data_IF_190237243461
#
_entry.id   IF_190237243461
#
_cell.length_a   1.000
_cell.length_b   1.000
_cell.length_c   1.000
_cell.angle_alpha   90.00
_cell.angle_beta   90.00
_cell.angle_gamma   90.00
#
_symmetry.space_group_name_H-M   'P 1'
#
loop_
_entity.id
_entity.type
_entity.pdbx_description
1 polymer ?
#
# COMPACT_ATOMS: atom_id res chain seq x y z
N UNK A 1 -27.32 35.32 14.44
CA UNK A 1 -26.01 34.77 14.73
C UNK A 1 -24.70 34.70 13.46
N UNK A 2 -23.80 35.69 13.96
CA UNK A 2 -22.61 35.55 12.69
C UNK A 2 -21.86 33.94 12.43
N UNK A 3 -21.27 33.85 12.03
CA UNK A 3 -20.22 33.02 11.56
C UNK A 3 -19.28 33.09 12.69
N UNK A 4 -18.45 32.55 13.74
CA UNK A 4 -17.70 32.65 14.32
C UNK A 4 -16.31 32.53 13.31
N UNK A 5 -14.91 33.10 13.55
CA UNK A 5 -13.85 33.48 12.79
C UNK A 5 -12.96 33.77 14.18
N UNK A 6 -11.70 32.74 14.03
CA UNK A 6 -11.19 33.30 14.59
C UNK A 6 -9.92 33.78 13.89
N UNK A 7 -9.39 35.15 13.94
CA UNK A 7 -8.04 35.51 12.86
C UNK A 7 -7.02 36.33 13.21
N UNK A 8 -6.06 35.30 13.11
CA UNK A 8 -4.64 36.37 13.44
C UNK A 8 -4.46 37.17 12.41
N UNK A 9 -4.22 38.29 13.16
CA UNK A 9 -3.91 40.09 12.15
C UNK A 9 -2.70 40.23 12.48
N UNK A 10 -1.62 40.17 11.24
CA UNK A 10 -0.36 40.69 11.47
C UNK A 10 -0.43 42.14 10.84
N UNK A 11 -0.31 43.12 11.59
CA UNK A 11 -0.42 44.55 11.11
C UNK A 11 0.43 45.41 13.27
N UNK A 12 1.03 46.53 12.18
CA UNK A 12 1.21 47.25 13.51
C UNK A 12 0.28 48.67 13.43
N UNK A 13 -0.97 48.37 12.50
CA UNK A 13 -1.41 49.83 13.28
C UNK A 13 -2.81 49.07 13.54
N UNK A 14 -3.47 49.71 14.76
CA UNK A 14 -4.87 49.08 15.07
C UNK A 14 -6.08 49.66 14.56
N UNK A 15 -5.61 51.35 13.89
CA UNK A 15 -6.93 51.28 12.94
C UNK A 15 -6.97 50.73 12.14
N UNK A 16 -5.81 49.83 11.16
CA UNK A 16 -6.30 48.91 10.00
C UNK A 16 -6.77 47.70 10.78
N UNK A 17 -6.23 47.35 11.64
CA UNK A 17 -7.32 46.24 12.50
C UNK A 17 -8.69 45.91 12.56
N UNK A 18 -9.10 47.55 12.75
CA UNK A 18 -10.51 48.05 13.52
C UNK A 18 -11.37 47.82 11.90
N UNK A 19 -10.92 48.55 10.99
CA UNK A 19 -11.24 48.54 9.42
C UNK A 19 -11.47 46.93 9.26
N UNK A 20 -10.52 46.36 9.40
CA UNK A 20 -10.28 44.55 8.75
C UNK A 20 -11.74 44.22 9.45
N UNK A 21 -11.98 44.31 11.08
CA UNK A 21 -12.63 43.58 12.16
C UNK A 21 -14.10 44.09 11.36
N UNK A 22 -14.48 45.33 10.93
CA UNK A 22 -15.71 45.54 10.53
C UNK A 22 -15.91 45.13 9.44
N UNK A 23 -15.38 44.92 8.44
CA UNK A 23 -15.66 44.60 7.12
C UNK A 23 -16.15 43.15 7.47
N UNK A 24 -15.06 42.28 8.31
CA UNK A 24 -15.61 40.76 8.41
C UNK A 24 -17.30 40.76 9.11
N UNK A 25 -17.36 41.92 9.67
CA UNK A 25 -18.61 42.11 10.85
C UNK A 25 -19.66 41.89 9.94
N UNK A 26 -19.56 43.11 9.28
CA UNK A 26 -20.40 43.52 7.71
C UNK A 26 -20.73 42.50 7.02
N UNK A 27 -19.88 41.25 6.73
CA UNK A 27 -19.77 40.60 5.90
C UNK A 27 -20.80 39.17 6.56
N UNK A 28 -20.98 39.39 8.14
CA UNK A 28 -21.54 38.24 8.60
C UNK A 28 -21.00 37.15 9.68
N UNK A 29 -19.42 37.46 9.95
CA UNK A 29 -18.61 37.24 10.84
C UNK A 29 -18.42 37.56 12.16
N UNK A 30 -18.24 36.95 13.18
CA UNK A 30 -18.62 37.13 14.57
C UNK A 30 -16.68 37.01 14.61
N UNK A 31 -15.99 38.10 14.57
CA UNK A 31 -14.56 37.79 14.60
C UNK A 31 -13.96 37.54 15.72
N UNK A 32 -13.00 36.62 16.42
CA UNK A 32 -12.52 36.87 17.40
C UNK A 32 -10.68 37.16 16.54
N UNK A 33 -9.96 38.02 17.52
CA UNK A 33 -8.45 38.46 16.71
C UNK A 33 -7.58 38.43 17.98
N UNK A 34 -6.44 38.53 17.21
CA UNK A 34 -5.16 38.65 18.02
C UNK A 34 -4.40 39.27 16.99
N UNK A 35 -3.74 40.40 17.62
CA UNK A 35 -3.11 41.48 16.34
C UNK A 35 -1.48 40.79 16.77
N UNK A 36 -0.79 40.97 15.92
CA UNK A 36 0.96 40.86 16.31
C UNK A 36 1.44 41.23 15.27
N UNK A 37 2.84 42.13 15.58
CA UNK A 37 3.82 42.85 14.50
C UNK A 37 4.87 42.26 14.67
N UNK A 38 5.38 41.31 15.26
CA UNK A 38 6.49 40.54 15.06
C UNK A 38 6.55 38.76 14.97
N UNK A 39 7.75 38.25 14.66
CA UNK A 39 8.24 37.32 14.92
C UNK A 39 7.93 36.13 15.71
N UNK A 40 8.35 36.80 16.63
CA UNK A 40 7.72 35.33 17.89
C UNK A 40 6.70 36.13 18.58
N UNK A 41 5.83 37.19 18.30
CA UNK A 41 4.43 37.00 19.09
C UNK A 41 3.66 36.29 18.03
N UNK A 42 3.89 36.48 16.31
CA UNK A 42 3.33 35.57 15.64
C UNK A 42 3.24 33.99 15.95
N UNK A 43 4.44 34.08 16.08
CA UNK A 43 5.22 31.84 16.83
C UNK A 43 4.17 31.51 18.11
N UNK A 44 4.34 32.29 18.91
CA UNK A 44 3.44 32.06 20.32
C UNK A 44 2.23 32.19 19.90
N UNK A 45 1.21 33.28 19.09
CA UNK A 45 0.14 32.78 18.63
C UNK A 45 -0.53 31.44 18.55
N UNK A 46 0.34 31.32 17.05
CA UNK A 46 0.02 30.04 16.59
C UNK A 46 0.20 28.64 17.10
N UNK A 47 1.19 28.72 18.89
CA UNK A 47 1.13 27.47 19.38
C UNK A 47 0.06 27.27 20.72
N UNK A 48 -0.41 28.81 20.76
CA UNK A 48 -1.05 28.98 21.94
C UNK A 48 -2.86 28.80 21.78
N UNK A 49 -3.31 28.65 20.19
CA UNK A 49 -4.54 28.30 19.55
C UNK A 49 -4.81 27.62 17.72
N UNK A 50 -6.00 27.63 17.73
CA UNK A 50 -6.18 27.43 16.56
C UNK A 50 -6.98 28.80 15.66
N UNK A 51 -6.57 28.94 14.87
CA UNK A 51 -6.38 30.34 13.76
C UNK A 51 -7.88 29.26 12.25
N UNK A 52 -8.47 30.08 12.51
CA UNK A 52 -9.09 29.74 10.70
C UNK A 52 -8.70 30.22 9.79
N UNK A 53 -7.85 31.67 10.24
CA UNK A 53 -7.53 32.49 8.92
C UNK A 53 -6.27 33.41 9.27
N UNK A 54 -5.46 34.21 8.67
CA UNK A 54 -4.93 35.06 8.88
C UNK A 54 -4.57 35.81 8.08
N UNK A 55 -5.13 37.07 8.17
CA UNK A 55 -4.71 38.27 7.43
C UNK A 55 -3.51 39.33 7.82
N UNK A 56 -2.86 39.30 7.28
CA UNK A 56 -1.57 40.13 7.19
C UNK A 56 -1.52 41.72 6.32
N UNK A 57 -0.94 42.98 6.84
CA UNK A 57 -0.39 43.69 6.11
C UNK A 57 0.81 43.48 5.50
N UNK A 58 1.05 43.70 4.14
CA UNK A 58 2.13 42.92 3.55
C UNK A 58 3.50 44.40 4.21
N UNK A 59 3.28 45.69 4.45
CA UNK A 59 4.39 46.69 4.69
C UNK A 59 4.46 46.73 6.18
N UNK A 60 4.94 46.69 7.11
CA UNK A 60 5.53 46.40 8.05
C UNK A 60 6.45 46.60 8.14
N UNK A 61 7.25 47.51 9.30
CA UNK A 61 8.52 47.88 9.78
C UNK A 61 9.65 47.15 10.35
N UNK A 62 8.75 45.24 11.02
CA UNK A 62 9.67 44.87 12.02
C UNK A 62 9.61 43.68 11.57
N UNK A 63 8.31 43.41 10.69
CA UNK A 63 8.27 42.15 9.89
C UNK A 63 7.18 41.70 8.66
N UNK A 64 7.91 41.21 7.90
CA UNK A 64 7.84 41.09 6.39
C UNK A 64 6.96 39.65 6.16
N UNK A 65 5.77 39.96 5.28
CA UNK A 65 4.60 38.92 4.60
C UNK A 65 5.86 38.03 4.39
N UNK A 66 7.09 37.82 4.07
CA UNK A 66 7.54 36.14 3.18
C UNK A 66 8.49 35.70 4.54
N UNK A 67 8.51 36.47 5.72
CA UNK A 67 8.91 35.80 7.41
C UNK A 67 7.87 35.06 7.94
N UNK A 68 6.20 35.83 7.64
CA UNK A 68 5.33 35.43 8.41
C UNK A 68 4.57 34.05 7.32
N UNK A 69 4.60 33.84 6.50
CA UNK A 69 4.81 32.67 5.68
C UNK A 69 5.94 31.48 5.51
N UNK A 70 7.17 31.93 5.78
CA UNK A 70 8.10 30.90 5.76
C UNK A 70 7.97 30.40 7.23
N UNK A 71 7.56 31.41 8.90
CA UNK A 71 6.84 30.75 9.60
C UNK A 71 5.70 29.47 9.63
N UNK A 72 4.79 30.20 9.00
CA UNK A 72 3.55 29.12 8.79
C UNK A 72 3.84 27.70 7.91
N UNK A 73 4.74 28.01 6.93
CA UNK A 73 5.36 27.01 6.46
C UNK A 73 6.04 25.87 7.11
N UNK A 74 7.14 26.60 7.78
CA UNK A 74 8.20 25.42 8.74
C UNK A 74 6.97 24.93 10.02
N UNK A 75 5.68 25.39 10.40
CA UNK A 75 5.66 24.71 11.59
C UNK A 75 4.31 23.69 10.56
N UNK A 76 4.15 23.71 9.23
CA UNK A 76 2.85 23.02 8.24
C UNK A 76 1.68 22.95 8.97
N UNK A 77 1.53 24.48 9.28
CA UNK A 77 -0.25 24.46 9.30
C UNK A 77 -1.02 25.04 7.77
N UNK A 78 -1.85 24.04 7.70
CA UNK A 78 -2.54 24.49 6.47
C UNK A 78 -3.69 25.69 6.71
N UNK A 79 -3.31 27.07 6.42
CA UNK A 79 -4.22 28.05 7.08
C UNK A 79 -4.05 28.74 5.94
N UNK A 80 -5.59 29.55 5.56
CA UNK A 80 -5.59 30.95 4.79
C UNK A 80 -4.95 31.88 5.05
N UNK A 81 -4.05 32.40 4.25
CA UNK A 81 -3.18 33.65 4.39
C UNK A 81 -3.70 34.84 3.69
N UNK A 82 -4.64 35.70 3.93
CA UNK A 82 -4.82 36.89 2.81
C UNK A 82 -3.97 38.20 3.68
N UNK A 83 -3.73 38.81 2.41
CA UNK A 83 -2.37 39.83 2.32
C UNK A 83 -2.90 41.44 2.86
N UNK A 84 -3.35 42.04 3.01
CA UNK A 84 -4.17 43.50 2.77
C UNK A 84 -2.79 44.82 2.91
N UNK A 85 -3.12 44.92 1.86
CA UNK A 85 -2.29 46.02 1.60
C UNK A 85 -2.58 47.66 0.81
N UNK A 86 -2.26 48.60 1.67
CA UNK A 86 -2.54 50.13 0.36
C UNK A 86 -2.07 49.98 -0.60
N UNK A 87 -0.70 49.67 -0.94
CA UNK A 87 -0.33 49.70 -2.28
C UNK A 87 0.52 48.66 -2.40
N UNK A 88 0.57 47.80 -3.04
CA UNK A 88 0.92 46.53 -3.96
C UNK A 88 1.17 46.30 -5.16
N UNK A 89 2.44 47.00 -5.95
CA UNK A 89 2.67 46.49 -7.01
C UNK A 89 2.14 45.06 -7.66
N UNK A 90 1.98 45.02 -8.94
CA UNK A 90 1.71 43.43 -9.52
C UNK A 90 2.41 42.54 -9.45
N UNK A 91 3.97 42.94 -9.55
CA UNK A 91 5.25 42.16 -9.33
C UNK A 91 4.95 41.67 -7.89
N UNK A 92 5.19 42.63 -6.69
CA UNK A 92 5.04 42.28 -5.39
C UNK A 92 3.72 41.06 -5.07
N UNK A 93 2.80 41.42 -5.69
CA UNK A 93 1.41 40.36 -5.58
C UNK A 93 2.18 39.23 -6.08
N UNK A 94 2.53 39.29 -7.05
CA UNK A 94 2.75 37.50 -7.96
C UNK A 94 3.62 37.11 -6.84
N UNK A 95 5.07 37.70 -6.18
CA UNK A 95 6.07 36.99 -5.74
C UNK A 95 5.38 36.75 -4.45
N UNK A 96 4.22 37.41 -3.27
CA UNK A 96 3.44 36.92 -2.73
C UNK A 96 2.47 35.41 -2.55
N UNK A 97 2.11 35.67 -4.43
CA UNK A 97 1.52 34.29 -4.18
C UNK A 97 2.28 33.22 -4.29
N UNK A 98 3.35 33.60 -5.01
CA UNK A 98 4.65 32.58 -5.22
C UNK A 98 5.37 31.59 -3.94
N UNK A 99 5.36 32.80 -3.24
CA UNK A 99 5.34 32.58 -1.55
C UNK A 99 4.51 31.66 -1.02
N UNK A 100 3.18 31.70 -1.12
CA UNK A 100 2.38 30.87 -0.29
C UNK A 100 1.38 31.67 -0.18
N UNK A 101 1.08 32.78 -0.56
CA UNK A 101 -0.20 33.93 0.01
C UNK A 101 -1.47 33.58 -0.81
N UNK A 102 -2.62 32.97 0.25
CA UNK A 102 -3.65 32.33 -1.15
C UNK A 102 -4.16 33.74 -1.68
N UNK A 103 -4.36 34.73 -0.95
CA UNK A 103 -4.82 36.00 -1.74
C UNK A 103 -4.30 37.24 -1.09
N UNK A 104 -5.34 38.39 -1.78
CA UNK A 104 -4.56 39.56 -1.65
C UNK A 104 -5.16 40.61 -2.26
N UNK A 105 -6.10 41.44 -1.05
CA UNK A 105 -7.13 42.46 -0.27
C UNK A 105 -6.35 44.13 -0.35
N UNK A 106 -6.39 44.88 -1.31
CA UNK A 106 -6.05 46.06 -1.48
C UNK A 106 -6.84 47.37 -0.09
N UNK A 107 -6.78 48.08 0.55
CA UNK A 107 -6.88 48.75 1.72
C UNK A 107 -7.85 49.75 0.95
N UNK A 108 -7.73 49.85 0.11
CA UNK A 108 -8.71 51.04 -0.70
C UNK A 108 -9.82 50.36 -1.09
N UNK A 109 -9.90 48.97 -0.90
CA UNK A 109 -11.17 47.86 -1.26
C UNK A 109 -11.60 46.95 -0.94
N UNK A 110 -11.66 47.02 0.67
CA UNK A 110 -11.73 46.22 1.42
C UNK A 110 -13.32 45.42 1.84
N UNK A 111 -14.08 45.76 0.81
CA UNK A 111 -15.55 45.13 0.02
C UNK A 111 -14.97 43.54 -0.60
N UNK A 112 -13.93 43.48 -1.42
CA UNK A 112 -13.13 42.72 -1.54
C UNK A 112 -12.88 41.15 -0.46
N UNK A 113 -12.84 41.59 0.73
CA UNK A 113 -12.33 41.06 1.57
C UNK A 113 -12.93 39.75 2.36
N UNK A 114 -14.34 40.06 2.43
CA UNK A 114 -15.01 39.14 2.78
C UNK A 114 -15.41 38.07 1.52
N UNK A 115 -15.46 38.16 0.40
CA UNK A 115 -15.34 37.30 -0.85
C UNK A 115 -14.36 36.47 -0.53
N UNK A 116 -12.54 36.94 -0.78
CA UNK A 116 -11.75 36.01 -0.42
C UNK A 116 -11.56 35.08 0.38
N UNK A 117 -12.37 35.70 1.94
CA UNK A 117 -12.54 35.18 2.86
C UNK A 117 -13.03 33.56 2.87
N UNK A 118 -14.16 34.04 2.32
CA UNK A 118 -15.44 32.71 2.12
C UNK A 118 -14.63 31.86 1.08
N UNK A 119 -13.89 32.42 0.04
CA UNK A 119 -13.72 31.80 -0.64
C UNK A 119 -12.26 30.54 -0.39
N UNK A 120 -11.67 31.21 0.62
CA UNK A 120 -10.32 30.84 0.69
C UNK A 120 -10.58 29.56 2.26
N UNK A 121 -11.51 29.72 2.77
CA UNK A 121 -11.96 29.04 3.78
C UNK A 121 -12.77 27.66 3.56
N UNK A 122 -13.14 27.81 2.49
CA UNK A 122 -13.75 27.27 1.68
C UNK A 122 -12.95 25.86 1.22
N UNK A 123 -11.96 26.42 0.43
CA UNK A 123 -10.82 26.02 -0.23
C UNK A 123 -9.92 24.85 0.71
N UNK A 124 -9.76 25.37 2.08
CA UNK A 124 -9.37 24.50 3.16
C UNK A 124 -9.95 23.33 3.56
N UNK A 125 -11.49 24.05 3.81
CA UNK A 125 -12.24 22.72 4.16
C UNK A 125 -12.46 21.87 3.12
N UNK A 126 -12.47 21.84 2.17
CA UNK A 126 -12.82 20.78 0.70
C UNK A 126 -11.03 20.01 0.78
N UNK A 127 -9.98 20.81 0.55
CA UNK A 127 -8.68 20.22 0.79
C UNK A 127 -8.54 19.10 2.25
N UNK A 128 -9.30 19.46 3.43
CA UNK A 128 -8.88 18.71 4.64
C UNK A 128 -10.07 17.41 4.51
N UNK A 129 -11.15 17.77 3.55
CA UNK A 129 -12.36 16.50 3.62
C UNK A 129 -11.88 15.77 2.89
N UNK A 130 -11.10 16.14 1.17
CA UNK A 130 -10.41 14.83 0.54
C UNK A 130 -9.02 14.71 0.98
N UNK A 131 -8.02 14.92 1.85
CA UNK A 131 -7.09 14.37 2.76
C UNK A 131 -7.61 13.28 3.46
N UNK A 132 -8.81 13.60 4.82
CA UNK A 132 -9.74 12.79 5.10
C UNK A 132 -9.83 11.57 4.38
N UNK A 133 -10.76 11.83 3.20
CA UNK A 133 -11.22 10.69 2.27
C UNK A 133 -10.46 9.45 1.52
N UNK A 134 -9.04 10.35 1.62
CA UNK A 134 -7.97 9.56 0.56
C UNK A 134 -7.09 9.26 1.82
N UNK A 135 -6.91 9.06 3.27
CA UNK A 135 -6.66 8.58 4.33
C UNK A 135 -7.20 7.69 4.64
N UNK A 136 -8.76 7.94 4.45
CA UNK A 136 -9.88 6.49 4.99
C UNK A 136 -9.83 5.50 4.16
N UNK A 137 -9.74 5.82 2.73
CA UNK A 137 -9.75 5.14 1.62
C UNK A 137 -8.42 3.81 1.65
N UNK A 138 -7.40 4.63 1.76
CA UNK A 138 -6.13 4.14 2.63
C UNK A 138 -6.11 2.71 3.26
N UNK A 139 -6.53 3.48 4.57
CA UNK A 139 -6.98 2.37 5.70
C UNK A 139 -7.70 1.15 5.46
N UNK A 140 -9.19 1.33 4.55
CA UNK A 140 -10.04 0.85 4.36
C UNK A 140 -9.61 -0.03 3.22
N UNK A 141 -8.21 -0.26 2.38
CA UNK A 141 -7.95 -1.00 1.37
C UNK A 141 -6.80 -2.07 2.07
N UNK A 142 -6.11 -1.39 3.16
CA UNK A 142 -4.77 -2.19 3.67
C UNK A 142 -5.51 -3.41 4.55
N UNK A 143 -6.69 -2.80 5.38
CA UNK A 143 -7.65 -3.70 6.33
C UNK A 143 -8.26 -4.44 5.10
N UNK A 144 -8.67 -4.36 3.95
CA UNK A 144 -9.47 -5.55 2.89
C UNK A 144 -8.25 -6.30 2.34
N UNK A 145 -7.29 -5.54 2.39
CA UNK A 145 -5.90 -6.68 1.55
C UNK A 145 -5.58 -7.53 2.93
N UNK A 146 -5.57 -7.37 4.32
CA UNK A 146 -5.19 -8.03 5.27
C UNK A 146 -5.85 -8.96 5.19
N UNK A 147 -7.64 -8.64 5.53
CA UNK A 147 -8.71 -9.66 5.71
C UNK A 147 -8.09 -10.80 4.54
N UNK A 148 -8.32 -10.99 3.58
CA UNK A 148 -8.28 -11.54 2.28
C UNK A 148 -7.03 -12.30 2.45
N UNK A 149 -5.81 -11.96 2.92
CA UNK A 149 -4.47 -12.94 3.14
C UNK A 149 -4.86 -14.11 4.38
N UNK A 150 -5.66 -13.37 5.53
CA UNK A 150 -5.69 -13.80 6.73
C UNK A 150 -6.75 -15.33 6.23
N UNK A 151 -8.06 -14.26 5.40
CA UNK A 151 -8.82 -15.85 4.78
C UNK A 151 -8.42 -16.71 4.21
N UNK A 152 -7.21 -16.27 3.02
CA UNK A 152 -6.36 -17.47 2.22
C UNK A 152 -5.53 -18.01 3.60
N UNK A 153 -4.88 -17.90 4.46
CA UNK A 153 -4.26 -18.50 5.17
C UNK A 153 -5.16 -19.85 6.33
N UNK A 154 -6.18 -19.25 6.63
CA UNK A 154 -6.92 -19.84 7.15
C UNK A 154 -7.37 -21.03 6.28
N UNK A 155 -7.87 -20.87 4.77
CA UNK A 155 -7.99 -21.78 4.14
C UNK A 155 -7.18 -23.04 4.02
N UNK A 156 -5.74 -22.69 3.58
CA UNK A 156 -4.74 -23.29 3.20
C UNK A 156 -4.65 -24.51 4.47
N UNK A 157 -4.71 -23.49 5.85
CA UNK A 157 -4.42 -24.22 7.29
C UNK A 157 -5.63 -25.05 7.12
N UNK A 158 -6.93 -25.54 6.91
CA UNK A 158 -7.76 -26.20 7.03
C UNK A 158 -7.97 -27.53 6.17
N UNK A 159 -6.90 -26.83 4.85
CA UNK A 159 -6.54 -28.05 4.04
C UNK A 159 -5.22 -29.30 4.57
N UNK A 160 -4.66 -28.56 5.19
CA UNK A 160 -3.59 -29.15 6.19
C UNK A 160 -4.33 -30.00 7.18
N UNK A 161 -4.58 -29.25 7.54
CA UNK A 161 -5.52 -30.35 8.78
C UNK A 161 -6.01 -31.82 8.56
N UNK A 162 -6.03 -31.44 7.33
CA UNK A 162 -6.71 -32.88 6.78
C UNK A 162 -5.46 -34.05 6.39
N UNK A 163 -4.33 -33.46 5.49
CA UNK A 163 -2.86 -33.86 5.87
C UNK A 163 -2.27 -33.82 7.13
N UNK A 164 -2.00 -34.61 7.55
CA UNK A 164 -1.21 -33.97 9.26
C UNK A 164 -0.02 -33.48 9.04
N UNK A 165 0.38 -34.32 7.91
CA UNK A 165 2.06 -34.22 7.66
C UNK A 165 2.75 -32.67 6.71
N UNK A 166 1.52 -31.97 6.22
CA UNK A 166 1.55 -30.76 5.65
C UNK A 166 1.90 -29.71 6.66
N UNK A 167 2.07 -29.61 7.79
CA UNK A 167 1.67 -28.66 8.66
C UNK A 167 2.83 -27.30 8.09
N UNK A 168 2.28 -25.75 7.96
CA UNK A 168 3.63 -25.24 7.41
C UNK A 168 4.26 -25.18 6.30
N UNK A 169 3.25 -26.11 5.40
CA UNK A 169 4.22 -26.35 3.62
C UNK A 169 3.62 -25.59 3.26
N UNK A 170 2.29 -24.92 3.06
CA UNK A 170 1.83 -24.17 1.95
C UNK A 170 2.62 -22.15 2.32
N UNK A 171 2.83 -22.30 3.37
CA UNK A 171 3.51 -20.76 4.26
C UNK A 171 5.07 -20.78 3.52
N UNK A 172 5.42 -22.11 3.74
CA UNK A 172 7.22 -22.31 3.39
C UNK A 172 7.07 -22.35 1.65
N UNK A 173 6.41 -22.90 1.27
CA UNK A 173 6.43 -22.80 -0.53
C UNK A 173 5.95 -21.68 -0.81
N UNK A 174 4.90 -20.70 -0.44
CA UNK A 174 4.46 -19.47 -0.17
C UNK A 174 6.18 -18.80 -0.06
N UNK A 175 6.44 -19.03 0.95
CA UNK A 175 7.67 -17.94 1.06
C UNK A 175 8.69 -18.37 0.09
N UNK A 176 9.26 -19.57 -0.25
CA UNK A 176 10.32 -19.84 -0.98
C UNK A 176 10.12 -18.87 -2.20
N UNK A 177 8.56 -19.52 -3.05
CA UNK A 177 8.29 -18.81 -4.42
C UNK A 177 8.30 -17.64 -4.14
N UNK A 178 8.14 -16.64 -3.23
CA UNK A 178 8.04 -15.45 -3.14
C UNK A 178 9.57 -14.56 -3.25
N UNK A 179 10.42 -15.52 -2.43
CA UNK A 179 11.57 -15.25 -2.46
C UNK A 179 12.52 -15.43 -3.82
N UNK A 180 11.82 -16.37 -4.68
CA UNK A 180 12.76 -16.68 -5.40
C UNK A 180 11.76 -15.76 -7.12
N UNK A 181 10.67 -14.87 -6.58
CA UNK A 181 10.33 -14.18 -7.54
C UNK A 181 10.53 -12.83 -7.45
N UNK A 182 11.15 -12.45 -5.88
CA UNK A 182 12.11 -11.53 -5.79
C UNK A 182 13.26 -11.25 -6.37
N UNK A 183 14.36 -12.52 -6.11
CA UNK A 183 15.52 -12.73 -6.54
C UNK A 183 15.40 -12.35 -8.17
N UNK A 184 14.14 -12.57 -8.82
CA UNK A 184 13.79 -12.72 -10.10
C UNK A 184 13.61 -10.99 -10.67
N UNK A 185 13.45 -10.30 -9.76
CA UNK A 185 12.98 -8.83 -9.98
C UNK A 185 11.11 -8.44 -10.21
N UNK A 186 10.28 -9.76 -10.26
CA UNK A 186 9.16 -9.42 -10.50
C UNK A 186 8.42 -8.15 -9.53
N UNK A 187 7.45 -7.78 -10.35
CA UNK A 187 6.76 -6.45 -9.22
C UNK A 187 5.84 -6.88 -8.06
N UNK A 188 6.01 -5.79 -7.01
CA UNK A 188 5.47 -6.43 -6.05
C UNK A 188 4.22 -6.78 -6.13
N UNK A 189 3.07 -6.34 -7.33
CA UNK A 189 1.74 -7.10 -7.22
C UNK A 189 1.82 -8.53 -7.67
N UNK A 190 2.53 -9.12 -8.65
CA UNK A 190 2.66 -10.55 -9.19
C UNK A 190 3.48 -10.98 -8.04
N UNK A 191 4.39 -10.72 -7.19
CA UNK A 191 5.03 -11.85 -6.29
C UNK A 191 3.34 -11.27 -4.65
N UNK A 192 2.77 -10.69 -4.74
CA UNK A 192 1.53 -11.27 -3.85
C UNK A 192 0.33 -12.40 -4.32
N UNK A 193 0.45 -11.80 -5.83
CA UNK A 193 -0.45 -13.59 -6.46
C UNK A 193 0.38 -14.38 -6.91
N UNK A 194 1.87 -14.78 -6.31
CA UNK A 194 2.49 -15.79 -6.47
C UNK A 194 2.11 -16.26 -4.90
N UNK A 195 2.25 -15.43 -3.76
CA UNK A 195 1.67 -15.64 -2.55
C UNK A 195 0.74 -16.24 -2.17
N UNK A 196 -0.49 -15.83 -3.05
CA UNK A 196 -1.58 -16.20 -2.63
C UNK A 196 -2.08 -17.55 -3.18
N UNK A 197 -1.12 -17.73 -4.44
CA UNK A 197 -1.09 -18.95 -5.11
C UNK A 197 -0.47 -20.06 -3.91
N UNK A 198 0.83 -19.82 -4.01
CA UNK A 198 1.24 -20.42 -2.77
C UNK A 198 0.53 -21.29 -1.76
N UNK A 199 -0.10 -20.21 -0.95
CA UNK A 199 -1.08 -20.65 0.09
C UNK A 199 -2.39 -21.60 -0.06
N UNK A 200 -2.73 -20.92 -1.42
CA UNK A 200 -3.78 -22.07 -1.90
C UNK A 200 -3.64 -23.36 -2.81
N UNK A 201 -2.79 -23.28 -3.28
CA UNK A 201 -2.27 -24.23 -4.04
C UNK A 201 -2.83 -25.67 -4.54
N UNK A 202 -2.76 -26.31 -3.12
CA UNK A 202 -3.46 -27.17 -2.24
C UNK A 202 -4.63 -27.58 -2.07
N UNK A 203 -5.48 -26.47 -2.38
CA UNK A 203 -6.79 -26.65 -2.19
C UNK A 203 -7.92 -27.70 -2.47
N UNK A 204 -7.55 -27.97 -4.05
CA UNK A 204 -8.08 -29.24 -4.31
C UNK A 204 -8.22 -30.37 -3.48
N UNK A 205 -6.99 -30.55 -2.76
CA UNK A 205 -6.41 -31.50 -1.78
C UNK A 205 -7.75 -31.90 -0.81
N UNK A 206 -9.39 -31.02 -0.69
CA UNK A 206 -10.36 -31.66 -0.24
C UNK A 206 -10.89 -32.10 -0.65
N UNK A 207 -10.98 -33.01 -2.21
CA UNK A 207 -11.78 -34.16 -2.58
C UNK A 207 -10.66 -35.07 -2.75
N UNK A 208 -9.64 -35.51 -2.28
CA UNK A 208 -9.10 -36.20 -1.92
C UNK A 208 -9.12 -37.46 -1.03
N UNK A 209 -9.68 -38.46 -0.54
CA UNK A 209 -9.77 -39.08 0.88
C UNK A 209 -8.67 -38.76 1.61
N UNK A 210 -8.68 -38.58 3.28
CA UNK A 210 -7.78 -38.44 4.29
C UNK A 210 -6.94 -39.42 4.16
N UNK A 211 -7.89 -40.82 4.15
CA UNK A 211 -7.05 -42.16 3.97
C UNK A 211 -6.01 -42.32 2.57
N UNK A 212 -6.28 -41.65 1.78
CA UNK A 212 -4.76 -41.65 0.64
C UNK A 212 -3.69 -40.57 0.98
N UNK A 213 -4.10 -39.57 1.84
CA UNK A 213 -3.25 -38.42 1.92
C UNK A 213 -2.62 -38.67 2.96
N UNK A 214 -2.66 -39.21 3.94
CA UNK A 214 -2.25 -39.57 5.49
C UNK A 214 -1.73 -41.23 5.15
N UNK A 215 -1.66 -41.97 4.24
CA UNK A 215 -1.43 -43.56 4.12
C UNK A 215 0.00 -43.50 4.40
N UNK A 216 0.28 -44.51 5.11
CA UNK A 216 1.99 -44.73 5.75
C UNK A 216 1.83 -45.53 4.41
N UNK A 217 3.44 -45.61 3.82
CA UNK A 217 4.10 -46.46 2.96
C UNK A 217 3.65 -45.79 1.60
N UNK A 218 3.60 -47.03 0.70
CA UNK A 218 3.85 -46.30 -0.74
C UNK A 218 1.96 -46.28 -1.54
N UNK A 219 2.21 -45.17 -2.38
CA UNK A 219 0.81 -45.19 -3.19
C UNK A 219 0.56 -45.85 -4.38
N UNK A 220 -0.27 -46.48 -4.72
CA UNK A 220 -0.72 -46.93 -5.50
C UNK A 220 -1.07 -46.36 -6.91
N UNK A 221 -0.74 -46.75 -8.00
CA UNK A 221 -1.45 -45.90 -9.13
C UNK A 221 -2.56 -44.88 -9.09
N UNK A 222 -3.22 -45.80 -9.18
CA UNK A 222 -4.52 -45.63 -8.91
C UNK A 222 -5.18 -44.34 -7.51
N UNK A 223 -4.03 -44.54 -6.65
CA UNK A 223 -3.96 -43.53 -5.28
C UNK A 223 -3.75 -41.81 -6.12
N UNK A 224 -2.36 -42.31 -6.61
CA UNK A 224 -1.41 -41.64 -7.41
C UNK A 224 -2.23 -40.68 -8.21
N UNK A 225 -3.29 -41.07 -9.17
CA UNK A 225 -3.96 -40.84 -10.21
C UNK A 225 -5.10 -40.14 -9.77
N UNK A 226 -5.37 -39.98 -8.17
CA UNK A 226 -6.25 -39.46 -7.87
C UNK A 226 -6.20 -38.33 -7.15
N UNK A 227 -4.76 -38.56 -6.83
CA UNK A 227 -4.02 -36.91 -5.82
C UNK A 227 -4.16 -36.53 -7.49
N UNK A 228 -3.40 -36.88 -8.61
CA UNK A 228 -3.23 -35.86 -9.90
C UNK A 228 -4.42 -34.93 -10.04
N UNK A 229 -5.45 -35.34 -9.28
CA UNK A 229 -6.67 -34.29 -9.99
C UNK A 229 -7.17 -33.30 -9.20
N UNK A 230 -6.42 -33.45 -7.78
CA UNK A 230 -6.21 -31.92 -7.21
C UNK A 230 -5.75 -30.27 -7.93
N UNK A 231 -4.93 -30.30 -9.01
CA UNK A 231 -5.07 -29.35 -9.26
C UNK A 231 -6.10 -28.40 -9.78
N UNK A 232 -6.83 -29.14 -10.58
CA UNK A 232 -8.25 -28.87 -11.40
C UNK A 232 -8.96 -28.84 -10.25
N UNK A 233 -9.15 -29.64 -9.46
CA UNK A 233 -10.21 -29.26 -8.74
C UNK A 233 -10.07 -28.09 -7.58
N UNK A 234 -8.85 -27.70 -7.45
CA UNK A 234 -8.59 -26.37 -6.88
C UNK A 234 -8.53 -25.03 -8.00
N UNK A 235 -8.69 -25.21 -9.33
CA UNK A 235 -8.69 -24.51 -10.15
C UNK A 235 -10.42 -24.43 -10.09
N UNK A 236 -10.78 -25.63 -9.90
CA UNK A 236 -12.59 -25.28 -9.95
C UNK A 236 -12.97 -24.40 -8.71
N UNK A 237 -12.70 -24.73 -7.87
CA UNK A 237 -13.07 -23.96 -6.39
C UNK A 237 -12.44 -21.97 -6.94
N UNK A 238 -11.53 -22.22 -7.37
CA UNK A 238 -11.13 -20.70 -6.96
C UNK A 238 -10.85 -20.10 -8.70
N UNK A 239 -11.80 -20.60 -9.71
CA UNK A 239 -11.98 -19.42 -11.07
C UNK A 239 -12.90 -18.51 -10.77
N UNK A 240 -14.49 -18.33 -10.11
CA UNK A 240 -15.12 -17.67 -10.25
C UNK A 240 -14.97 -16.77 -8.88
N UNK A 241 -13.45 -16.77 -7.81
CA UNK A 241 -13.11 -15.47 -7.12
C UNK A 241 -12.47 -14.44 -8.02
N UNK A 242 -13.20 -13.25 -8.00
CA UNK A 242 -12.67 -12.38 -8.47
C UNK A 242 -10.90 -11.74 -8.41
N UNK A 243 -9.81 -12.75 -8.12
CA UNK A 243 -8.31 -11.96 -7.94
C UNK A 243 -7.47 -11.33 -9.01
N UNK A 244 -7.18 -10.12 -8.00
CA UNK A 244 -6.25 -9.63 -8.78
C UNK A 244 -5.30 -10.54 -10.11
N UNK A 245 -4.93 -11.26 -9.32
CA UNK A 245 -4.10 -12.16 -9.99
C UNK A 245 -4.61 -13.18 -10.47
N UNK A 246 -3.82 -14.28 -11.31
CA UNK A 246 -4.09 -15.71 -12.32
C UNK A 246 -4.14 -16.71 -11.03
N UNK A 247 -4.96 -16.40 -9.67
CA UNK A 247 -4.47 -17.63 -8.73
C UNK A 247 -5.02 -18.96 -8.97
N UNK A 248 -6.14 -19.05 -9.88
CA UNK A 248 -7.14 -20.15 -10.42
C UNK A 248 -5.68 -20.72 -11.30
N UNK A 249 -5.05 -20.18 -12.57
CA UNK A 249 -4.70 -20.40 -13.25
C UNK A 249 -3.03 -21.01 -12.82
N UNK A 250 -2.51 -20.75 -11.79
CA UNK A 250 -1.04 -20.83 -11.06
C UNK A 250 -1.43 -22.13 -10.55
N UNK A 251 -2.64 -22.21 -9.93
CA UNK A 251 -2.70 -23.54 -8.67
C UNK A 251 -2.98 -24.54 -9.87
N UNK A 252 -4.01 -24.24 -11.23
CA UNK A 252 -3.84 -25.39 -12.51
C UNK A 252 -2.64 -26.04 -12.48
N UNK A 253 -1.83 -24.81 -12.93
CA UNK A 253 -0.35 -25.28 -13.59
C UNK A 253 1.07 -25.66 -12.76
N UNK A 254 0.76 -25.50 -11.12
CA UNK A 254 1.98 -25.47 -10.78
C UNK A 254 2.47 -26.90 -10.51
N UNK A 255 1.70 -27.94 -11.24
CA UNK A 255 2.72 -29.50 -11.39
C UNK A 255 3.14 -29.73 -12.86
N UNK A 256 2.75 -28.43 -13.57
CA UNK A 256 3.03 -28.58 -15.32
C UNK A 256 4.58 -28.96 -15.34
N UNK A 257 5.79 -29.26 -16.32
CA UNK A 257 6.78 -29.55 -16.51
C UNK A 257 7.14 -28.73 -17.80
N UNK A 258 8.54 -28.29 -17.73
CA UNK A 258 8.98 -27.37 -19.02
C UNK A 258 8.89 -28.58 -20.49
N UNK A 259 9.22 -29.67 -20.26
CA UNK A 259 9.13 -30.72 -21.32
C UNK A 259 7.44 -31.36 -21.57
N UNK A 260 6.88 -31.25 -20.90
CA UNK A 260 5.07 -31.48 -20.92
C UNK A 260 4.77 -32.72 -20.07
N UNK A 261 5.53 -33.16 -19.34
CA UNK A 261 5.38 -34.17 -18.53
C UNK A 261 4.62 -34.39 -17.56
N UNK A 262 4.46 -32.99 -17.10
CA UNK A 262 3.47 -32.62 -15.89
C UNK A 262 2.34 -32.97 -16.06
N UNK A 263 1.19 -32.16 -15.33
CA UNK A 263 -0.40 -32.72 -15.03
C UNK A 263 -0.85 -30.96 -14.62
N UNK A 264 -2.32 -31.01 -14.82
CA UNK A 264 -3.59 -32.28 -15.46
C UNK A 264 -3.55 -31.55 -16.78
N UNK A 265 -2.45 -30.83 -17.66
CA UNK A 265 -2.53 -30.45 -19.07
C UNK A 265 -1.74 -30.87 -19.48
N UNK A 266 -0.74 -31.08 -19.49
CA UNK A 266 0.69 -31.57 -20.25
C UNK A 266 1.02 -29.92 -20.98
N UNK A 267 0.61 -28.81 -20.19
CA UNK A 267 1.46 -27.85 -20.97
C UNK A 267 3.32 -27.71 -20.73
N UNK A 268 3.96 -27.12 -22.00
CA UNK A 268 5.37 -26.98 -21.53
C UNK A 268 5.89 -25.70 -22.18
N UNK A 269 7.00 -25.62 -21.82
CA UNK A 269 7.73 -23.93 -22.19
C UNK A 269 7.00 -23.04 -21.76
N UNK A 270 6.76 -21.69 -22.43
CA UNK A 270 6.06 -20.76 -21.88
C UNK A 270 4.60 -20.56 -21.83
N UNK A 271 4.06 -21.86 -22.08
CA UNK A 271 2.49 -22.00 -22.09
C UNK A 271 1.97 -21.99 -20.52
N UNK A 272 3.03 -22.52 -19.62
CA UNK A 272 3.02 -22.32 -18.62
C UNK A 272 3.20 -20.81 -17.57
N UNK A 273 2.35 -20.40 -17.02
CA UNK A 273 2.73 -19.12 -16.04
C UNK A 273 4.16 -19.35 -15.83
N UNK A 274 4.70 -18.01 -15.69
CA UNK A 274 6.16 -17.61 -15.18
C UNK A 274 5.72 -18.12 -13.61
N UNK A 275 4.88 -17.23 -12.96
CA UNK A 275 4.12 -17.68 -11.15
C UNK A 275 4.18 -18.97 -11.07
N UNK A 276 3.60 -19.98 -12.06
CA UNK A 276 3.32 -21.63 -11.93
C UNK A 276 4.72 -22.11 -11.52
N UNK A 277 5.53 -21.82 -12.41
CA UNK A 277 6.90 -22.02 -12.68
C UNK A 277 7.60 -22.03 -11.85
N UNK A 278 7.93 -20.60 -10.78
CA UNK A 278 8.30 -20.50 -9.94
C UNK A 278 7.50 -21.29 -8.70
N UNK A 279 6.30 -21.35 -8.45
CA UNK A 279 5.39 -22.21 -7.49
C UNK A 279 5.71 -23.50 -7.50
N UNK A 280 6.03 -24.14 -8.66
CA UNK A 280 6.30 -25.86 -8.72
C UNK A 280 8.12 -26.07 -8.54
N UNK A 281 8.65 -25.02 -8.76
CA UNK A 281 10.22 -25.49 -8.01
C UNK A 281 10.09 -24.79 -6.33
N UNK A 282 9.53 -24.17 -5.94
CA UNK A 282 9.40 -24.16 -4.56
C UNK A 282 8.65 -24.94 -4.03
N UNK A 283 7.59 -25.66 -4.35
CA UNK A 283 6.58 -26.53 -3.76
C UNK A 283 7.66 -28.28 -3.62
N UNK A 284 8.66 -28.53 -4.64
CA UNK A 284 9.32 -28.98 -5.32
C UNK A 284 10.60 -29.37 -4.05
N UNK A 285 11.12 -28.07 -3.58
CA UNK A 285 11.77 -27.56 -2.86
C UNK A 285 11.85 -27.77 -1.45
N UNK A 286 10.65 -27.57 -1.17
CA UNK A 286 9.85 -27.86 0.04
C UNK A 286 9.87 -29.48 0.26
N UNK A 287 8.97 -29.86 -0.65
CA UNK A 287 8.61 -31.16 -0.81
C UNK A 287 9.85 -32.56 -0.50
N UNK A 288 10.40 -31.85 -0.73
CA UNK A 288 12.16 -33.17 -0.54
C UNK A 288 12.81 -32.56 0.46
N UNK A 289 12.76 -31.32 0.88
CA UNK A 289 13.70 -31.03 2.38
C UNK A 289 12.64 -31.17 3.35
N UNK A 290 11.53 -31.36 3.39
CA UNK A 290 10.77 -31.56 4.43
C UNK A 290 10.41 -32.95 4.85
N UNK A 291 9.84 -33.44 6.14
CA UNK A 291 9.21 -34.92 6.35
C UNK A 291 7.74 -35.10 5.52
N UNK A 292 7.85 -36.23 5.28
CA UNK A 292 6.53 -36.85 4.64
C UNK A 292 6.24 -38.11 5.40
N UNK A 293 4.85 -38.53 5.10
CA UNK A 293 4.68 -40.05 6.16
C UNK A 293 5.16 -40.99 5.82
N UNK A 294 5.47 -41.05 4.26
CA UNK A 294 6.11 -42.20 3.41
C UNK A 294 7.62 -41.87 3.41
N UNK A 295 8.40 -40.49 3.87
CA UNK A 295 9.85 -40.62 3.55
C UNK A 295 9.92 -39.31 4.20
N UNK A 296 11.16 -39.74 5.41
CA UNK A 296 12.06 -38.65 5.82
C UNK A 296 12.83 -37.61 5.16
N UNK A 297 12.57 -36.21 6.11
CA UNK A 297 13.29 -35.15 5.09
C UNK A 297 14.55 -35.55 4.79
N UNK A 298 14.68 -35.33 3.05
CA UNK A 298 16.63 -35.82 2.52
C UNK A 298 17.44 -34.56 2.53
N UNK A 299 16.67 -33.56 3.27
CA UNK A 299 17.55 -32.34 3.70
C UNK A 299 17.74 -31.16 2.18
N UNK A 300 17.87 -30.37 2.63
CA UNK A 300 17.63 -29.21 1.31
C UNK A 300 18.67 -29.07 0.41
N UNK A 301 19.87 -30.10 0.45
CA UNK A 301 20.89 -30.10 -0.48
C UNK A 301 20.49 -31.18 -1.21
N UNK A 302 19.72 -32.05 -1.02
CA UNK A 302 18.90 -33.03 -2.33
C UNK A 302 18.24 -32.52 -2.98
N UNK A 303 17.03 -31.54 -2.18
CA UNK A 303 16.72 -31.05 -3.16
C UNK A 303 16.86 -29.67 -3.85
N UNK A 304 18.55 -29.13 -3.80
CA UNK A 304 18.65 -28.37 -4.88
C UNK A 304 19.48 -29.15 -5.64
N UNK A 305 20.08 -30.21 -5.40
CA UNK A 305 20.68 -31.43 -6.66
C UNK A 305 19.93 -31.91 -7.24
N UNK A 306 18.28 -32.11 -7.07
CA UNK A 306 17.43 -32.47 -7.50
C UNK A 306 16.79 -31.50 -8.93
N UNK A 307 16.70 -30.28 -8.59
CA UNK A 307 16.17 -29.37 -9.47
C UNK A 307 17.48 -28.32 -10.37
N UNK A 308 18.53 -28.97 -9.59
CA UNK A 308 19.84 -28.46 -10.65
C UNK A 308 19.91 -29.90 -11.53
N UNK A 309 19.46 -30.93 -11.69
CA UNK A 309 19.83 -31.84 -12.50
C UNK A 309 18.86 -32.08 -13.79
N UNK A 310 17.95 -31.39 -13.31
CA UNK A 310 16.38 -31.32 -14.01
C UNK A 310 16.51 -29.85 -14.39
N UNK A 311 17.46 -28.87 -14.69
CA UNK A 311 17.69 -27.49 -14.74
C UNK A 311 17.54 -27.56 -16.49
N UNK A 312 16.40 -26.87 -16.78
CA UNK A 312 15.82 -26.79 -18.23
C UNK A 312 15.03 -28.00 -18.77
N UNK A 313 15.15 -28.78 -18.19
CA UNK A 313 14.14 -30.30 -19.23
C UNK A 313 12.97 -30.12 -17.94
N UNK A 314 12.29 -29.93 -16.82
CA UNK A 314 11.24 -30.22 -15.67
C UNK A 314 11.32 -28.92 -15.77
N UNK A 315 12.35 -28.09 -14.97
CA UNK A 315 12.20 -26.98 -14.74
C UNK A 315 12.52 -25.60 -15.46
N UNK A 316 12.70 -24.65 -14.91
CA UNK A 316 12.68 -23.43 -15.90
C UNK A 316 13.99 -23.12 -15.23
N UNK A 317 15.10 -22.75 -16.33
CA UNK A 317 16.57 -22.59 -15.97
C UNK A 317 16.34 -21.09 -14.67
N UNK A 318 15.83 -20.38 -15.95
CA UNK A 318 16.22 -19.14 -14.92
C UNK A 318 15.35 -18.69 -13.38
N UNK A 319 14.37 -19.61 -13.15
CA UNK A 319 13.49 -20.28 -11.90
C UNK A 319 14.91 -21.00 -11.19
N UNK A 320 14.99 -21.63 -11.33
CA UNK A 320 16.12 -23.14 -10.58
C UNK A 320 16.95 -21.87 -10.63
N UNK A 321 17.80 -21.18 -10.96
CA UNK A 321 19.28 -20.29 -11.18
C UNK A 321 19.03 -19.40 -9.92
N UNK A 322 17.90 -18.57 -9.66
CA UNK A 322 17.44 -17.42 -8.79
C UNK A 322 17.03 -18.50 -7.65
N UNK A 323 16.89 -19.58 -7.33
CA UNK A 323 16.51 -20.31 -6.19
C UNK A 323 17.73 -20.92 -5.40
N UNK A 324 18.72 -21.75 -6.31
CA UNK A 324 20.07 -22.15 -6.04
C UNK A 324 20.85 -20.86 -5.75
N UNK A 325 20.81 -19.77 -6.29
CA UNK A 325 21.34 -18.31 -5.41
C UNK A 325 20.86 -17.74 -4.31
N UNK A 326 19.65 -17.94 -3.90
CA UNK A 326 18.93 -17.78 -2.74
C UNK A 326 19.54 -18.60 -1.44
N UNK A 327 19.78 -19.89 -1.65
CA UNK A 327 20.46 -20.91 -0.75
C UNK A 327 22.26 -20.59 -0.49
N UNK A 328 22.56 -20.22 -1.70
CA UNK A 328 23.79 -20.38 -1.93
C UNK A 328 24.77 -19.28 -1.47
N UNK A 329 23.69 -18.05 -1.72
CA UNK A 329 24.56 -16.77 -1.56
C UNK A 329 24.01 -16.06 -0.61
N UNK A 330 22.69 -16.05 -0.42
CA UNK A 330 21.80 -15.39 0.37
C UNK A 330 21.28 -15.67 2.09
N UNK A 331 21.62 -16.99 1.92
CA UNK A 331 21.37 -18.08 3.33
C UNK A 331 20.18 -17.91 3.52
N UNK A 332 19.29 -18.19 2.42
CA UNK A 332 17.54 -18.73 2.55
C UNK A 332 17.69 -19.81 3.86
N UNK A 333 16.53 -19.68 4.50
CA UNK A 333 16.24 -20.63 5.16
C UNK A 333 14.61 -20.29 5.66
N UNK A 334 14.10 -21.65 5.74
CA UNK A 334 12.72 -22.06 6.26
C UNK A 334 12.63 -21.75 7.54
N UNK A 335 12.04 -20.33 8.10
CA UNK A 335 11.92 -20.45 9.41
C UNK A 335 10.70 -21.26 10.03
#
# INVERSE_FOLDING_TARGET
MGIPLRTLIIEDSEDDTLLIMHELKRGGYEPTYERVDTSEAMNAALDCQVWDIIISDHSMPNFSTPAALALLKGKGLDLPFIIVSGSIGEEMAVAAMKAGAHDYVRKDNLSRLVPVVRWELREVEVRRERGRAEETLQQSYEKLRRVLEETAVALGSAIEKRDPYTAGHQQRVAQLACAIARGMGLSKSKIEGIRVAGILHDIGKIYIPAEILSKPGSITEIEFQMIKTHPRAGYDILKDIEFPWPVAQITLQHHERMDGSGYPSGLSGEDILLEARILGVADVVEAISSHRPYRPALGIDMALDEISQEKGTLYDLDVVNACLTLFQKEGFGFN
#
